data_IF_234703632554
#
_entry.id   IF_234703632554
#
_cell.length_a   1.000
_cell.length_b   1.000
_cell.length_c   1.000
_cell.angle_alpha   90.00
_cell.angle_beta   90.00
_cell.angle_gamma   90.00
#
_symmetry.space_group_name_H-M   'P 1'
#
loop_
_entity.id
_entity.type
_entity.pdbx_description
1 polymer ?
#
# COMPACT_ATOMS: atom_id res chain seq x y z
N UNK A 1 21.28 -4.41 12.90
CA UNK A 1 20.19 -4.75 11.23
C UNK A 1 18.76 -5.44 12.42
N UNK A 2 17.88 -4.60 11.53
CA UNK A 2 16.36 -5.61 11.84
C UNK A 2 16.51 -7.02 11.14
N UNK A 3 15.28 -7.22 11.84
CA UNK A 3 14.91 -8.69 11.21
C UNK A 3 14.30 -8.40 9.62
N UNK A 4 14.07 -9.12 8.37
CA UNK A 4 13.61 -8.83 7.26
C UNK A 4 13.47 -10.25 6.99
N UNK A 5 12.16 -10.29 6.82
CA UNK A 5 11.32 -11.45 6.03
C UNK A 5 11.08 -11.31 4.72
N UNK A 6 10.85 -11.97 3.64
CA UNK A 6 10.19 -11.23 2.46
C UNK A 6 9.60 -12.84 2.15
N UNK A 7 8.16 -12.72 1.20
CA UNK A 7 7.30 -14.03 0.71
C UNK A 7 7.13 -13.45 -1.14
N UNK A 8 7.10 -14.26 -1.91
CA UNK A 8 7.49 -14.17 -3.42
C UNK A 8 6.51 -15.12 -3.68
N UNK A 9 5.09 -14.50 -4.46
CA UNK A 9 4.19 -15.60 -4.55
C UNK A 9 4.46 -15.26 -6.67
N UNK A 10 4.00 -16.71 -7.26
CA UNK A 10 3.97 -16.29 -8.66
C UNK A 10 2.88 -17.45 -9.11
N UNK A 11 2.05 -17.22 -9.92
CA UNK A 11 0.94 -17.97 -10.03
C UNK A 11 0.52 -17.59 -11.56
N UNK A 12 0.87 -18.86 -12.05
CA UNK A 12 0.69 -19.03 -13.76
C UNK A 12 -0.56 -19.37 -14.06
N UNK A 13 -0.91 -20.58 -13.31
CA UNK A 13 -2.19 -21.53 -13.75
C UNK A 13 -2.86 -21.02 -12.14
N UNK A 14 -3.89 -20.38 -12.06
CA UNK A 14 -4.37 -20.00 -10.77
C UNK A 14 -5.37 -21.45 -11.16
N UNK A 15 -6.63 -21.32 -9.84
CA UNK A 15 -7.45 -21.96 -9.65
C UNK A 15 -9.00 -22.05 -10.30
N UNK A 16 -9.78 -22.94 -10.55
CA UNK A 16 -10.79 -22.93 -11.47
C UNK A 16 -11.84 -21.70 -11.46
N UNK A 17 -11.81 -21.74 -10.27
CA UNK A 17 -12.88 -20.41 -10.17
C UNK A 17 -12.72 -18.84 -10.25
N UNK A 18 -10.79 -18.80 -10.41
CA UNK A 18 -10.65 -17.32 -11.25
C UNK A 18 -11.23 -17.08 -12.80
N UNK A 19 -11.13 -18.55 -13.66
CA UNK A 19 -12.20 -17.87 -14.82
C UNK A 19 -11.10 -17.70 -15.47
N UNK A 20 -9.71 -17.62 -15.59
CA UNK A 20 -8.74 -16.84 -16.61
C UNK A 20 -7.91 -18.05 -17.11
N UNK A 21 -7.64 -17.77 -18.14
CA UNK A 21 -6.65 -18.51 -19.14
C UNK A 21 -5.14 -18.83 -18.12
N UNK A 22 -4.43 -19.66 -18.60
CA UNK A 22 -2.60 -20.21 -17.90
C UNK A 22 -2.47 -19.06 -18.82
N UNK A 23 -1.73 -18.35 -17.38
CA UNK A 23 -0.23 -17.31 -17.82
C UNK A 23 0.93 -17.71 -17.68
N UNK A 24 1.63 -17.09 -18.55
CA UNK A 24 3.23 -17.39 -18.21
C UNK A 24 4.17 -16.87 -17.48
N UNK A 25 5.25 -16.31 -17.36
CA UNK A 25 6.39 -16.01 -16.43
C UNK A 25 6.13 -15.08 -15.11
N UNK A 26 4.48 -15.59 -14.66
CA UNK A 26 4.43 -15.05 -13.29
C UNK A 26 5.16 -15.82 -12.02
N UNK A 27 5.85 -17.39 -12.31
CA UNK A 27 7.23 -18.07 -11.85
C UNK A 27 8.22 -17.25 -11.91
N UNK A 28 8.68 -16.86 -12.86
CA UNK A 28 9.94 -16.15 -13.14
C UNK A 28 9.89 -14.81 -12.53
N UNK A 29 9.11 -14.13 -12.29
CA UNK A 29 8.84 -13.09 -11.98
C UNK A 29 8.98 -13.31 -10.15
N UNK A 30 8.16 -14.06 -9.54
CA UNK A 30 8.32 -14.71 -8.41
C UNK A 30 9.91 -14.65 -8.15
N UNK A 31 10.19 -15.55 -8.76
CA UNK A 31 12.20 -15.99 -8.65
C UNK A 31 13.02 -14.62 -8.69
N UNK A 32 12.86 -13.94 -9.56
CA UNK A 32 13.48 -12.32 -9.78
C UNK A 32 13.33 -11.44 -8.51
N UNK A 33 11.82 -11.79 -8.23
CA UNK A 33 12.44 -10.80 -6.93
C UNK A 33 12.58 -10.86 -5.25
N UNK A 34 12.57 -12.26 -5.94
CA UNK A 34 12.97 -13.27 -4.27
C UNK A 34 15.05 -12.80 -4.54
N UNK A 35 15.22 -13.26 -5.45
CA UNK A 35 16.89 -12.92 -5.76
C UNK A 35 17.35 -11.25 -5.56
N UNK A 36 16.77 -10.63 -5.81
CA UNK A 36 16.53 -9.49 -5.35
C UNK A 36 16.52 -9.21 -3.91
N UNK A 37 15.52 -9.82 -3.25
CA UNK A 37 15.38 -9.88 -1.41
C UNK A 37 16.05 -10.61 -0.92
N UNK A 38 16.67 -11.99 -1.26
CA UNK A 38 17.97 -12.53 -0.72
C UNK A 38 19.17 -11.84 -0.89
N UNK A 39 19.63 -11.00 -1.97
CA UNK A 39 20.64 -9.93 -2.55
C UNK A 39 20.57 -9.02 -1.20
N UNK A 40 19.31 -8.54 -0.79
CA UNK A 40 19.37 -7.75 0.21
C UNK A 40 19.55 -8.09 1.36
N UNK A 41 19.73 -9.36 1.44
CA UNK A 41 19.51 -10.31 3.11
C UNK A 41 18.32 -10.20 3.63
N UNK A 42 16.99 -10.76 3.15
CA UNK A 42 16.13 -11.05 3.71
C UNK A 42 15.69 -13.10 3.49
N UNK A 43 15.24 -13.23 4.89
CA UNK A 43 14.77 -14.49 4.77
C UNK A 43 13.59 -14.55 3.78
N UNK A 44 13.75 -15.18 2.34
CA UNK A 44 12.86 -15.43 1.69
C UNK A 44 12.60 -16.71 1.45
N UNK A 45 10.67 -16.67 1.56
CA UNK A 45 10.09 -17.74 0.80
C UNK A 45 9.31 -17.60 -0.25
N UNK A 46 9.32 -18.56 -1.51
CA UNK A 46 9.18 -18.83 -2.33
C UNK A 46 7.78 -19.82 -2.39
N UNK A 47 6.81 -19.58 -3.15
CA UNK A 47 5.36 -19.90 -3.25
C UNK A 47 4.81 -20.10 -4.73
N UNK A 48 5.06 -20.94 -5.52
CA UNK A 48 4.63 -20.67 -7.23
C UNK A 48 4.09 -22.04 -7.92
N UNK A 49 3.38 -21.87 -8.56
CA UNK A 49 2.26 -22.94 -8.93
C UNK A 49 1.23 -23.36 -7.85
N UNK A 50 1.27 -24.56 -8.12
CA UNK A 50 0.34 -25.00 -6.95
C UNK A 50 0.69 -25.02 -5.33
N UNK A 51 1.95 -24.39 -5.16
CA UNK A 51 2.22 -24.70 -3.77
C UNK A 51 1.63 -23.19 -3.15
N UNK A 52 1.15 -21.93 -3.78
CA UNK A 52 0.73 -20.79 -4.07
C UNK A 52 -0.46 -20.69 -3.91
N UNK A 53 -0.86 -21.38 -2.48
CA UNK A 53 -2.37 -21.69 -2.02
C UNK A 53 -3.07 -20.75 -0.80
N UNK A 54 -4.18 -20.48 -0.54
CA UNK A 54 -4.65 -19.08 0.29
C UNK A 54 -4.29 -19.28 1.47
N UNK A 55 -4.06 -21.25 2.37
CA UNK A 55 -3.38 -21.22 3.39
C UNK A 55 -2.40 -20.84 3.68
N UNK A 56 -1.23 -21.37 2.64
CA UNK A 56 0.39 -20.97 2.26
C UNK A 56 0.54 -19.76 2.19
N UNK A 57 -0.36 -19.05 1.59
CA UNK A 57 0.40 -17.21 1.52
C UNK A 57 -0.39 -16.56 2.84
N UNK A 58 -1.52 -17.30 3.57
CA UNK A 58 -1.88 -16.53 4.62
C UNK A 58 -1.29 -17.14 6.00
N UNK A 59 -0.56 -17.76 6.01
CA UNK A 59 0.17 -18.65 6.83
C UNK A 59 1.81 -18.01 7.03
N UNK A 60 2.24 -17.99 5.90
CA UNK A 60 3.13 -16.94 5.62
C UNK A 60 3.29 -15.55 6.25
N UNK A 61 2.02 -14.61 5.76
CA UNK A 61 2.16 -13.60 6.50
C UNK A 61 1.41 -13.57 7.99
N UNK A 62 1.37 -14.41 8.74
CA UNK A 62 0.63 -14.52 9.95
C UNK A 62 1.67 -14.70 11.11
N UNK A 63 3.05 -15.84 10.14
CA UNK A 63 4.30 -16.15 10.70
C UNK A 63 5.17 -14.79 10.79
N UNK A 64 5.09 -14.14 10.08
CA UNK A 64 5.72 -12.89 9.80
C UNK A 64 4.96 -11.62 10.76
N UNK A 65 3.99 -11.65 10.62
CA UNK A 65 3.32 -10.73 11.74
C UNK A 65 3.57 -10.93 12.99
N UNK A 66 3.78 -12.18 13.59
CA UNK A 66 4.19 -12.56 15.12
C UNK A 66 5.58 -12.18 14.91
N UNK A 67 6.77 -12.77 13.91
CA UNK A 67 7.89 -12.41 14.22
C UNK A 67 8.66 -11.08 13.76
N UNK A 68 7.70 -10.04 13.62
CA UNK A 68 8.38 -9.09 13.22
C UNK A 68 8.06 -7.90 14.45
N UNK A 69 9.20 -7.17 14.62
CA UNK A 69 8.77 -6.09 15.36
C UNK A 69 9.41 -4.65 14.75
N UNK A 70 9.44 -3.57 15.95
CA UNK A 70 9.76 -2.04 15.02
C UNK A 70 10.97 -2.65 14.39
N UNK A 71 11.03 -1.70 13.27
CA UNK A 71 12.36 -1.48 12.87
C UNK A 71 12.22 -2.70 11.99
N UNK A 72 11.74 -3.63 11.68
CA UNK A 72 11.90 -5.04 10.95
C UNK A 72 11.29 -4.59 9.72
N UNK A 73 11.36 -5.37 9.01
CA UNK A 73 10.69 -4.90 7.30
C UNK A 73 10.04 -6.28 6.56
N UNK A 74 8.97 -6.45 6.30
CA UNK A 74 8.08 -7.68 4.92
C UNK A 74 8.55 -7.13 3.81
N UNK A 75 8.68 -7.89 2.87
CA UNK A 75 8.32 -7.77 1.77
C UNK A 75 7.57 -9.21 1.03
N UNK A 76 6.10 -8.32 0.55
CA UNK A 76 5.28 -9.27 -0.11
C UNK A 76 5.55 -8.63 -1.72
N UNK A 77 6.06 -9.83 -2.91
CA UNK A 77 5.65 -9.80 -3.94
C UNK A 77 4.45 -10.90 -4.57
N UNK A 78 3.78 -9.95 -5.29
CA UNK A 78 2.89 -11.13 -6.13
C UNK A 78 2.51 -10.86 -7.80
N UNK A 79 2.62 -12.03 -8.53
CA UNK A 79 2.55 -12.34 -9.73
C UNK A 79 1.62 -13.23 -10.46
N UNK A 80 0.76 -13.21 -11.23
CA UNK A 80 -0.26 -14.00 -11.41
C UNK A 80 -1.86 -13.02 -11.55
N UNK A 81 -2.65 -13.46 -12.03
CA UNK A 81 -4.25 -13.23 -12.43
C UNK A 81 -4.47 -12.29 -10.87
N UNK A 82 -5.11 -11.49 -11.13
CA UNK A 82 -6.42 -10.32 -10.79
C UNK A 82 -7.40 -10.18 -11.15
N UNK A 83 -8.74 -10.24 -10.68
CA UNK A 83 -9.94 -10.47 -10.74
C UNK A 83 -10.56 -9.88 -10.07
N UNK A 84 -12.16 -9.27 -10.23
CA UNK A 84 -13.00 -8.45 -9.80
C UNK A 84 -14.18 -9.55 -9.53
N UNK A 85 -14.79 -9.89 -8.05
CA UNK A 85 -15.74 -10.86 -8.18
C UNK A 85 -16.73 -10.98 -7.05
N UNK A 86 -17.72 -10.92 -6.91
CA UNK A 86 -19.01 -10.72 -5.73
C UNK A 86 -19.15 -11.66 -4.91
N UNK A 87 -18.50 -13.09 -4.70
CA UNK A 87 -18.17 -13.76 -3.90
C UNK A 87 -16.25 -14.75 -4.28
N UNK A 88 -15.41 -14.60 -3.34
CA UNK A 88 -14.14 -15.32 -3.48
C UNK A 88 -14.20 -16.29 -2.73
N UNK A 89 -14.96 -16.70 -2.24
CA UNK A 89 -15.28 -17.88 -1.18
C UNK A 89 -13.81 -18.02 0.12
N UNK A 90 -13.37 -16.93 0.67
CA UNK A 90 -12.27 -16.77 1.46
C UNK A 90 -13.21 -16.00 2.59
N UNK A 91 -14.30 -15.40 2.99
CA UNK A 91 -15.30 -15.46 4.17
C UNK A 91 -15.03 -14.32 4.67
N UNK A 92 -14.67 -13.26 3.32
CA UNK A 92 -14.50 -12.10 3.82
C UNK A 92 -16.10 -11.27 3.40
N UNK A 93 -16.14 -9.94 3.71
CA UNK A 93 -17.64 -9.09 3.11
C UNK A 93 -16.89 -7.50 2.71
N UNK A 94 -17.34 -7.38 1.20
CA UNK A 94 -16.36 -6.49 0.79
C UNK A 94 -17.09 -5.19 0.95
N UNK A 95 -16.79 -3.90 1.79
CA UNK A 95 -17.10 -3.21 1.71
C UNK A 95 -17.57 -1.93 0.72
N UNK A 96 -17.03 -2.19 0.07
CA UNK A 96 -17.37 -1.44 -1.56
C UNK A 96 -19.12 -1.91 -2.47
N UNK A 97 -19.33 -0.58 -2.52
CA UNK A 97 -20.95 -0.53 -3.02
C UNK A 97 -21.50 -1.16 -4.24
N UNK A 98 -20.56 -1.89 -5.23
CA UNK A 98 -20.59 -2.95 -6.02
C UNK A 98 -20.53 -4.08 -5.25
N UNK A 99 -20.19 -4.09 -4.08
CA UNK A 99 -20.21 -5.40 -3.60
C UNK A 99 -19.31 -6.41 -3.92
N UNK A 100 -17.93 -6.42 -4.94
CA UNK A 100 -17.23 -7.34 -5.51
C UNK A 100 -16.16 -6.54 -4.73
N UNK A 101 -15.41 -7.97 -4.90
CA UNK A 101 -13.94 -8.05 -4.51
C UNK A 101 -12.76 -7.77 -5.54
N UNK A 102 -11.79 -7.17 -5.20
CA UNK A 102 -10.51 -7.38 -6.23
C UNK A 102 -9.55 -8.42 -5.71
N UNK A 103 -9.04 -8.91 -5.58
CA UNK A 103 -8.26 -10.84 -5.82
C UNK A 103 -7.22 -10.69 -6.86
N UNK A 104 -6.29 -11.55 -5.59
CA UNK A 104 -5.57 -12.32 -6.36
C UNK A 104 -5.57 -13.96 -6.17
N UNK A 105 -5.55 -14.38 -7.41
CA UNK A 105 -6.05 -15.76 -7.82
C UNK A 105 -4.92 -16.70 -7.43
N UNK A 106 -5.27 -16.99 -6.52
CA UNK A 106 -4.21 -18.43 -5.82
C UNK A 106 -4.20 -19.41 -6.53
N UNK A 107 -3.42 -20.58 -6.61
CA UNK A 107 -3.67 -22.09 -6.84
C UNK A 107 -4.80 -22.73 -6.49
N UNK A 108 -5.91 -22.35 -5.59
CA UNK A 108 -6.98 -23.20 -5.39
C UNK A 108 -7.93 -22.55 -5.23
N UNK A 109 -7.45 -21.16 -4.98
CA UNK A 109 -8.69 -20.45 -4.83
C UNK A 109 -8.32 -18.67 -5.18
N UNK A 110 -9.40 -17.76 -5.14
CA UNK A 110 -8.83 -16.19 -4.80
C UNK A 110 -8.82 -15.67 -3.51
N UNK A 111 -8.41 -15.12 -3.31
CA UNK A 111 -7.81 -13.80 -2.03
C UNK A 111 -8.10 -12.46 -2.03
N UNK A 112 -9.47 -12.15 -1.64
CA UNK A 112 -9.69 -10.84 -1.20
C UNK A 112 -8.56 -9.63 -0.51
N UNK A 113 -8.63 -8.18 -1.79
CA UNK A 113 -8.13 -7.94 -0.98
C UNK A 113 -8.14 -7.01 1.01
N UNK A 114 -9.84 -7.51 0.85
CA UNK A 114 -10.24 -7.00 2.31
C UNK A 114 -9.68 -8.45 3.36
N UNK A 115 -9.21 -9.51 2.88
CA UNK A 115 -8.61 -10.55 3.17
C UNK A 115 -7.34 -9.87 3.43
N UNK A 116 -6.57 -9.81 2.43
CA UNK A 116 -5.21 -8.90 2.29
C UNK A 116 -4.40 -8.22 3.58
N UNK A 117 -5.95 -7.05 3.57
CA UNK A 117 -5.89 -6.17 4.22
C UNK A 117 -5.81 -6.81 5.93
N UNK A 118 -6.89 -7.47 5.65
CA UNK A 118 -7.12 -8.38 7.49
C UNK A 118 -5.87 -8.74 7.88
N UNK A 119 -4.41 -9.62 7.18
CA UNK A 119 -3.31 -9.85 7.30
C UNK A 119 -2.45 -8.53 7.40
N UNK A 120 -2.43 -7.75 7.04
CA UNK A 120 -2.06 -6.57 7.68
C UNK A 120 -1.98 -5.91 8.62
N UNK A 121 -3.36 -5.54 9.37
CA UNK A 121 -3.85 -5.59 10.61
C UNK A 121 -3.09 -6.15 12.02
N UNK A 122 -2.55 -7.22 11.32
CA UNK A 122 -2.00 -7.91 12.11
C UNK A 122 -0.54 -7.76 12.78
N UNK A 123 0.09 -6.75 12.04
CA UNK A 123 1.54 -6.61 12.03
C UNK A 123 1.80 -5.55 13.39
N UNK A 124 2.81 -5.44 13.92
CA UNK A 124 2.96 -4.24 14.60
C UNK A 124 2.96 -2.77 14.35
N UNK A 125 3.12 -1.93 15.43
CA UNK A 125 3.80 -0.38 14.88
C UNK A 125 4.96 -0.52 14.35
N UNK A 126 5.50 -0.10 13.72
CA UNK A 126 6.93 0.61 13.28
C UNK A 126 7.46 -0.65 12.48
N UNK A 127 6.65 -1.88 12.01
CA UNK A 127 7.11 -2.81 11.28
C UNK A 127 6.71 -2.06 9.69
N UNK A 128 7.45 -2.16 9.21
CA UNK A 128 7.53 -1.81 7.27
C UNK A 128 7.32 -2.71 6.46
N UNK A 129 6.44 -2.28 5.86
CA UNK A 129 5.61 -3.87 4.42
C UNK A 129 5.64 -2.91 3.60
N UNK A 130 6.28 -3.44 2.90
CA UNK A 130 6.62 -3.22 1.28
C UNK A 130 5.75 -4.44 0.51
N UNK A 131 4.69 -4.49 -0.20
CA UNK A 131 3.83 -5.10 -1.29
C UNK A 131 3.79 -4.43 -2.94
N UNK A 132 4.74 -5.77 -3.62
CA UNK A 132 4.67 -5.75 -5.03
C UNK A 132 4.43 -6.27 -5.81
N UNK A 133 3.00 -5.86 -6.46
CA UNK A 133 1.87 -6.35 -7.36
C UNK A 133 1.93 -6.55 -9.25
N UNK A 134 2.40 -7.35 -9.16
CA UNK A 134 2.28 -7.29 -10.87
C UNK A 134 0.97 -8.26 -11.01
N UNK A 135 -0.23 -7.52 -11.37
CA UNK A 135 -1.70 -8.41 -11.85
C UNK A 135 -2.71 -7.34 -11.77
N UNK A 136 -3.27 -7.81 -12.43
CA UNK A 136 -4.23 -6.66 -13.02
C UNK A 136 -5.39 -6.68 -11.61
N UNK A 137 -6.44 -5.45 -11.90
CA UNK A 137 -7.32 -5.08 -10.46
C UNK A 137 -6.09 -4.96 -9.32
N UNK A 138 -4.66 -4.08 -9.34
CA UNK A 138 -3.87 -4.40 -7.93
C UNK A 138 -3.85 -3.04 -7.77
N UNK A 139 -4.31 -2.12 -8.03
CA UNK A 139 -4.69 -0.48 -7.41
C UNK A 139 -4.56 -0.25 -5.87
N UNK A 140 -4.96 -1.16 -5.56
CA UNK A 140 -5.18 -1.24 -3.84
C UNK A 140 -5.83 -2.28 -3.55
N UNK A 141 -5.67 -2.64 -2.21
CA UNK A 141 -6.35 -3.49 -0.90
C UNK A 141 -7.90 -3.26 -0.76
N UNK A 142 -8.43 -2.91 -1.72
CA UNK A 142 -10.05 -2.20 -2.04
C UNK A 142 -10.18 -0.95 -2.56
N UNK A 143 -11.09 -1.05 -3.60
CA UNK A 143 -11.21 0.40 -4.36
C UNK A 143 -13.07 0.67 -3.49
N UNK A 144 -12.83 0.93 -1.92
CA UNK A 144 -13.58 2.04 -2.19
C UNK A 144 -13.23 3.20 -2.82
N UNK A 145 -14.13 3.15 -4.11
CA UNK A 145 -14.07 4.36 -4.75
C UNK A 145 -14.39 5.68 -3.73
N UNK A 146 -13.72 6.93 -4.31
CA UNK A 146 -14.61 8.15 -3.34
C UNK A 146 -15.74 7.85 -2.93
N UNK A 147 -16.51 7.82 -4.65
CA UNK A 147 -17.90 7.92 -4.28
C UNK A 147 -18.77 6.89 -3.13
N UNK A 148 -17.87 5.72 -3.28
CA UNK A 148 -18.38 4.74 -2.08
C UNK A 148 -18.16 5.13 -0.80
N UNK A 149 -16.76 5.48 -0.88
CA UNK A 149 -16.44 6.07 0.49
C UNK A 149 -17.07 6.87 0.89
N UNK A 150 -17.72 7.99 0.63
CA UNK A 150 -18.51 8.52 1.02
C UNK A 150 -19.92 8.14 1.02
N UNK A 151 -20.84 7.18 0.20
CA UNK A 151 -21.97 6.71 0.64
C UNK A 151 -21.61 6.10 1.67
N UNK A 152 -20.37 5.11 2.08
CA UNK A 152 -20.93 4.18 3.44
C UNK A 152 -20.46 5.53 4.66
N UNK A 153 -19.65 6.35 4.46
CA UNK A 153 -19.88 7.32 5.59
C UNK A 153 -20.97 7.85 6.01
N UNK A 154 -22.18 8.49 5.21
CA UNK A 154 -23.49 8.91 5.09
C UNK A 154 -24.43 7.89 5.36
N UNK A 155 -24.60 6.86 5.35
CA UNK A 155 -24.97 5.50 5.90
C UNK A 155 -24.67 5.69 7.47
N UNK A 156 -23.50 5.08 7.81
CA UNK A 156 -23.15 5.45 9.42
C UNK A 156 -23.83 6.52 10.08
N UNK A 157 -23.45 7.97 9.31
CA UNK A 157 -24.19 9.47 10.01
C UNK A 157 -25.82 9.63 9.94
N UNK A 158 -26.34 8.37 9.61
CA UNK A 158 -27.58 8.32 9.54
C UNK A 158 -28.78 9.19 9.07
N UNK A 159 -28.05 10.33 7.94
CA UNK A 159 -28.81 11.26 6.83
C UNK A 159 -29.57 10.17 6.36
N UNK A 160 -31.11 9.88 6.83
CA UNK A 160 -32.16 9.09 6.70
C UNK A 160 -32.37 9.71 4.58
N UNK A 161 -32.59 8.49 3.79
CA UNK A 161 -33.14 9.14 2.13
C UNK A 161 -34.80 9.44 2.68
N UNK A 162 -34.70 11.04 2.24
CA UNK A 162 -35.99 11.43 1.53
C UNK A 162 -35.38 12.62 0.74
N UNK A 163 -34.62 12.37 -0.39
CA UNK A 163 -34.90 13.25 -1.26
C UNK A 163 -35.44 12.64 -2.81
N UNK A 164 -36.54 13.08 -3.12
CA UNK A 164 -37.25 12.20 -4.29
C UNK A 164 -36.10 12.84 -5.63
N UNK A 165 -36.71 11.83 -6.62
CA UNK A 165 -36.14 11.39 -7.76
C UNK A 165 -35.70 13.11 -8.68
N UNK A 166 -35.30 14.01 -8.30
CA UNK A 166 -34.37 14.85 -9.30
C UNK A 166 -32.87 14.94 -9.08
N UNK A 167 -31.77 13.99 -9.86
CA UNK A 167 -30.83 13.85 -9.16
C UNK A 167 -30.10 14.78 -10.17
N UNK A 168 -28.85 15.84 -9.50
CA UNK A 168 -27.85 16.18 -10.08
C UNK A 168 -27.98 18.11 -10.02
N UNK A 169 -28.13 18.49 -9.12
CA UNK A 169 -26.77 19.45 -8.94
C UNK A 169 -25.84 19.26 -7.55
N UNK A 170 -26.76 18.91 -6.05
CA UNK A 170 -26.00 19.04 -5.04
C UNK A 170 -25.04 17.74 -4.90
N UNK A 171 -24.80 16.63 -5.34
CA UNK A 171 -24.32 15.93 -5.69
C UNK A 171 -22.40 16.38 -6.00
N UNK A 172 -22.17 17.31 -6.71
CA UNK A 172 -20.77 17.43 -6.96
C UNK A 172 -20.27 18.42 -6.08
N UNK A 173 -21.24 19.76 -5.32
CA UNK A 173 -20.50 20.17 -4.15
C UNK A 173 -20.24 19.54 -3.02
N UNK A 174 -20.97 18.44 -2.56
CA UNK A 174 -20.96 17.88 -1.56
C UNK A 174 -19.97 16.64 -1.55
N UNK A 175 -19.31 16.88 -3.13
CA UNK A 175 -18.50 15.35 -3.38
C UNK A 175 -17.07 16.26 -3.10
N UNK A 176 -17.25 17.49 -3.70
CA UNK A 176 -16.01 18.61 -3.60
C UNK A 176 -15.90 18.88 -1.99
N UNK A 177 -16.73 18.94 -1.10
CA UNK A 177 -16.72 19.33 0.31
C UNK A 177 -16.32 18.85 0.59
N UNK A 178 -16.82 17.14 1.15
CA UNK A 178 -16.33 16.29 1.21
C UNK A 178 -15.06 15.58 1.13
N UNK A 179 -14.82 15.71 -0.31
CA UNK A 179 -13.19 15.66 -0.75
C UNK A 179 -12.23 16.61 -0.20
N UNK A 180 -12.65 17.84 -0.54
CA UNK A 180 -11.95 19.02 0.51
C UNK A 180 -12.02 18.58 2.23
N UNK A 181 -12.63 18.53 2.68
CA UNK A 181 -12.51 18.21 4.44
C UNK A 181 -11.62 16.72 4.42
N UNK A 182 -12.18 15.76 3.62
CA UNK A 182 -10.78 14.78 3.75
C UNK A 182 -9.84 15.09 3.51
N UNK A 183 -9.62 15.79 2.36
CA UNK A 183 -7.88 16.34 1.77
C UNK A 183 -7.18 17.10 3.19
N UNK A 184 -8.52 18.24 3.73
CA UNK A 184 -8.03 19.38 5.10
C UNK A 184 -7.69 18.16 6.28
N UNK A 185 -8.31 17.19 6.36
CA UNK A 185 -8.29 16.38 7.61
C UNK A 185 -6.93 15.86 7.58
N UNK A 186 -6.48 15.66 6.27
CA UNK A 186 -4.75 14.80 6.23
C UNK A 186 -4.05 15.77 6.65
N UNK A 187 -2.92 15.39 7.52
CA UNK A 187 -1.53 16.11 7.52
C UNK A 187 -0.98 16.65 6.57
N UNK A 188 -0.18 17.81 6.72
CA UNK A 188 -0.04 18.28 5.38
C UNK A 188 1.19 17.62 5.01
N UNK A 189 1.24 17.16 3.68
CA UNK A 189 2.35 16.61 2.65
C UNK A 189 3.28 17.45 2.78
N UNK A 190 4.54 16.74 2.72
CA UNK A 190 6.11 17.38 2.88
C UNK A 190 6.44 17.92 1.44
N UNK A 191 7.42 18.66 1.42
CA UNK A 191 7.41 19.47 -0.39
C UNK A 191 7.72 18.23 -1.21
N UNK A 192 8.39 16.77 -0.74
CA UNK A 192 8.80 15.94 -1.36
C UNK A 192 7.70 15.08 -1.29
N UNK A 193 6.57 14.93 -0.85
CA UNK A 193 4.90 14.63 -1.10
C UNK A 193 4.58 15.08 -2.24
N UNK A 194 4.52 16.40 -1.77
CA UNK A 194 4.04 17.34 -3.02
C UNK A 194 4.57 17.21 -4.08
N UNK A 195 6.42 16.95 -4.42
CA UNK A 195 6.69 16.73 -5.51
C UNK A 195 6.48 15.06 -6.28
N UNK A 196 5.84 14.70 -5.59
CA UNK A 196 5.36 13.30 -5.96
C UNK A 196 4.07 13.19 -6.17
N UNK A 197 3.56 13.95 -5.76
CA UNK A 197 1.65 14.25 -5.73
C UNK A 197 1.02 13.47 -6.77
N UNK A 198 1.67 13.67 -7.79
CA UNK A 198 1.17 12.89 -9.18
C UNK A 198 1.45 11.40 -9.09
N UNK A 199 2.49 11.18 -8.19
CA UNK A 199 2.67 9.49 -8.02
C UNK A 199 1.82 8.65 -6.72
N UNK A 200 1.34 9.93 -5.48
CA UNK A 200 1.61 9.33 -4.63
C UNK A 200 -0.29 9.20 -4.17
N UNK A 201 -1.12 8.60 -5.04
CA UNK A 201 -2.60 9.13 -4.86
C UNK A 201 -3.14 9.18 -4.14
N UNK A 202 -3.20 10.39 -3.25
CA UNK A 202 -3.61 11.02 -2.73
C UNK A 202 -4.64 10.82 -1.86
N UNK A 203 -5.73 11.10 -2.80
CA UNK A 203 -7.05 10.57 -2.32
C UNK A 203 -7.26 9.11 -2.03
N UNK A 204 -6.75 8.57 -2.11
CA UNK A 204 -6.79 6.69 -1.79
C UNK A 204 -6.40 6.60 -0.92
N UNK A 205 -4.80 7.51 -0.69
CA UNK A 205 -4.03 7.17 0.83
C UNK A 205 -5.31 7.40 2.01
N UNK A 206 -6.07 8.57 1.85
CA UNK A 206 -7.66 9.21 3.00
C UNK A 206 -8.35 7.83 3.18
N UNK A 207 -8.62 6.85 2.14
CA UNK A 207 -9.85 5.93 2.24
C UNK A 207 -9.57 4.73 3.18
N UNK A 208 -7.76 4.24 2.92
CA UNK A 208 -6.96 3.30 3.69
C UNK A 208 -6.95 3.29 5.29
N UNK A 209 -6.74 4.95 5.11
CA UNK A 209 -6.23 5.77 6.75
C UNK A 209 -7.86 5.80 7.28
N UNK A 210 -8.57 6.05 6.67
CA UNK A 210 -10.01 6.86 7.52
C UNK A 210 -11.10 6.04 7.62
N UNK A 211 -10.83 5.68 6.60
CA UNK A 211 -12.70 4.82 6.12
C UNK A 211 -12.47 3.04 6.27
N UNK A 212 -11.09 2.38 5.73
CA UNK A 212 -11.22 1.09 5.63
C UNK A 212 -11.23 0.51 7.39
N UNK A 213 -10.62 1.32 8.30
CA UNK A 213 -10.58 1.38 9.61
C UNK A 213 -12.14 1.53 10.38
N UNK A 214 -13.10 2.26 9.52
CA UNK A 214 -14.42 2.80 10.21
C UNK A 214 -15.01 1.10 10.19
N UNK A 215 -15.15 0.89 8.49
CA UNK A 215 -15.82 -0.35 7.90
C UNK A 215 -15.55 -1.99 8.51
N UNK A 216 -14.75 -1.84 8.75
CA UNK A 216 -13.75 -3.27 8.92
C UNK A 216 -13.42 -3.41 10.87
N UNK A 217 -13.73 -2.40 10.86
CA UNK A 217 -13.18 -2.03 12.69
C UNK A 217 -12.02 -2.57 12.93
N UNK A 218 -10.90 -2.56 11.98
CA UNK A 218 -9.58 -2.95 12.45
C UNK A 218 -8.53 -1.86 11.46
N UNK A 219 -7.53 -1.48 12.20
CA UNK A 219 -6.78 -0.27 11.61
C UNK A 219 -5.69 -1.62 11.51
N UNK A 220 -4.55 -0.87 9.87
CA UNK A 220 -3.29 -1.08 9.79
C UNK A 220 -2.64 -0.57 10.71
N UNK A 221 -1.57 -0.67 11.77
CA UNK A 221 -0.87 -0.19 12.40
C UNK A 221 0.92 0.18 11.86
N UNK A 222 0.94 -0.63 11.28
CA UNK A 222 2.34 -0.59 10.25
C UNK A 222 2.89 -0.02 9.24
N UNK A 223 3.18 0.31 8.50
CA UNK A 223 3.59 1.11 7.64
C UNK A 223 3.61 0.39 6.80
N UNK A 224 2.78 0.60 5.35
CA UNK A 224 2.47 -0.22 4.10
C UNK A 224 3.36 0.56 3.03
N UNK A 225 3.76 0.49 2.19
CA UNK A 225 3.74 0.87 0.62
C UNK A 225 3.25 0.10 -0.14
N UNK A 226 2.43 -0.33 -0.87
CA UNK A 226 2.20 -0.49 -2.20
C UNK A 226 2.56 -0.24 -3.50
N UNK A 227 3.37 -0.96 -4.55
CA UNK A 227 3.30 -1.00 -5.77
C UNK A 227 3.09 -1.74 -6.84
N UNK A 228 2.32 -1.54 -7.20
CA UNK A 228 1.50 -1.91 -8.04
C UNK A 228 1.46 -1.59 -9.69
N UNK A 229 1.37 -2.02 -10.94
CA UNK A 229 1.56 -2.44 -12.09
C UNK A 229 0.24 -2.02 -12.59
N UNK A 230 -0.77 -1.54 -12.37
CA UNK A 230 -1.79 -0.55 -13.07
C UNK A 230 -2.85 0.00 -12.10
N UNK A 231 -3.48 1.05 -12.47
CA UNK A 231 -4.45 1.39 -11.45
C UNK A 231 -5.64 0.65 -11.61
N UNK A 232 -6.52 0.29 -10.87
CA UNK A 232 -7.52 -0.73 -10.94
C UNK A 232 -8.54 -1.07 -12.25
N UNK A 233 -8.92 0.75 -13.01
CA UNK A 233 -9.82 0.32 -14.63
C UNK A 233 -8.74 0.15 -15.51
N UNK A 234 -7.57 0.09 -15.29
CA UNK A 234 -6.82 -0.39 -16.53
C UNK A 234 -6.70 -2.28 -17.17
N UNK A 235 -6.64 -2.41 -18.23
CA UNK A 235 -6.51 -3.94 -18.67
C UNK A 235 -5.36 -4.35 -17.91
N UNK A 236 -5.50 -5.70 -17.84
CA UNK A 236 -4.47 -6.69 -17.63
C UNK A 236 -3.03 -6.52 -17.83
N UNK A 237 -2.25 -6.20 -17.46
CA UNK A 237 -0.81 -6.79 -17.68
C UNK A 237 -0.28 -7.83 -18.47
N UNK A 238 0.34 -7.28 -19.77
CA UNK A 238 0.31 -8.27 -20.73
C UNK A 238 1.70 -8.97 -20.10
N UNK A 239 1.55 -10.40 -19.90
CA UNK A 239 2.78 -10.98 -19.36
C UNK A 239 3.49 -11.75 -20.74
N UNK A 240 4.91 -11.98 -20.91
CA UNK A 240 5.61 -12.47 -22.03
C UNK A 240 6.05 -14.13 -20.99
N UNK A 241 6.95 -14.57 -21.96
CA UNK A 241 7.16 -16.13 -21.41
C UNK A 241 8.21 -15.52 -20.31
N UNK A 242 8.93 -14.58 -20.11
CA UNK A 242 9.81 -14.49 -19.19
C UNK A 242 9.18 -13.50 -17.92
N UNK A 243 8.22 -13.40 -17.84
CA UNK A 243 7.91 -12.10 -16.86
C UNK A 243 6.60 -10.94 -17.35
N UNK A 244 6.26 -10.42 -16.42
CA UNK A 244 5.21 -9.41 -16.74
C UNK A 244 6.07 -7.83 -16.78
N UNK A 245 5.33 -6.89 -17.96
CA UNK A 245 6.43 -5.71 -18.15
C UNK A 245 6.77 -5.13 -17.02
N UNK A 246 6.11 -5.02 -15.74
CA UNK A 246 6.33 -4.43 -14.58
C UNK A 246 7.27 -5.13 -13.67
N UNK A 247 7.16 -6.46 -13.66
CA UNK A 247 8.54 -7.08 -13.09
C UNK A 247 9.42 -6.91 -14.00
N UNK A 248 9.46 -6.97 -15.45
CA UNK A 248 11.22 -6.52 -16.36
C UNK A 248 11.35 -5.38 -16.41
N UNK A 249 10.49 -4.21 -16.27
CA UNK A 249 10.88 -2.77 -16.01
C UNK A 249 11.46 -2.07 -14.65
N UNK A 250 10.87 -2.66 -13.36
CA UNK A 250 12.01 -3.05 -12.23
C UNK A 250 13.25 -2.98 -12.60
N UNK A 251 13.28 -4.66 -12.92
CA UNK A 251 14.63 -5.18 -13.05
C UNK A 251 15.64 -4.13 -13.80
N UNK A 252 14.96 -3.45 -14.89
CA UNK A 252 16.12 -3.02 -15.61
C UNK A 252 16.43 -1.11 -14.72
N UNK A 253 15.60 -0.68 -14.37
CA UNK A 253 16.14 0.56 -13.61
C UNK A 253 16.52 0.01 -12.22
N UNK A 254 16.36 -1.45 -11.63
CA UNK A 254 16.97 -1.84 -10.63
C UNK A 254 18.65 -2.25 -10.81
N UNK A 255 19.06 -1.99 -12.13
CA UNK A 255 20.28 -2.45 -12.93
C UNK A 255 20.80 -3.51 -12.03
N UNK A 256 20.48 -4.41 -11.40
CA UNK A 256 21.40 -5.18 -10.72
C UNK A 256 21.81 -4.75 -8.95
N UNK A 257 20.92 -3.93 -8.74
CA UNK A 257 21.57 -2.98 -7.51
C UNK A 257 22.16 -2.06 -7.71
N UNK A 258 22.66 -1.67 -8.64
CA UNK A 258 23.10 -0.45 -9.18
C UNK A 258 22.20 1.21 -8.90
N UNK A 259 20.77 1.09 -8.79
CA UNK A 259 19.81 1.65 -8.31
C UNK A 259 20.31 2.41 -7.04
N UNK A 260 20.43 3.82 -6.93
CA UNK A 260 20.79 4.64 -6.00
C UNK A 260 19.27 5.57 -5.53
N UNK A 261 18.04 5.53 -6.13
CA UNK A 261 17.46 6.24 -5.90
C UNK A 261 16.62 5.71 -4.30
N UNK A 262 15.61 6.63 -4.40
CA UNK A 262 14.59 5.87 -3.45
C UNK A 262 13.05 5.31 -3.78
N UNK A 263 12.28 4.83 -3.21
CA UNK A 263 10.99 4.48 -3.56
C UNK A 263 10.22 5.11 -4.82
N UNK A 264 10.05 6.20 -4.34
CA UNK A 264 9.42 7.13 -5.51
C UNK A 264 10.27 7.86 -6.36
N UNK A 265 11.59 7.44 -6.56
CA UNK A 265 12.40 7.43 -8.02
C UNK A 265 12.49 6.12 -8.60
N UNK A 266 12.32 5.30 -7.78
CA UNK A 266 12.17 3.30 -8.38
C UNK A 266 10.47 3.60 -9.62
N UNK A 267 9.33 3.81 -8.63
CA UNK A 267 8.49 3.83 -9.34
C UNK A 267 7.84 4.75 -10.58
N UNK A 268 8.84 6.17 -10.31
CA UNK A 268 9.09 7.16 -11.91
C UNK A 268 9.59 6.49 -13.15
N UNK A 269 10.98 6.10 -12.29
CA UNK A 269 11.70 5.37 -13.51
C UNK A 269 10.98 4.16 -14.22
N UNK A 270 10.22 3.30 -13.44
CA UNK A 270 9.09 2.52 -14.06
C UNK A 270 8.10 3.00 -14.22
N UNK A 271 7.80 3.63 -14.38
CA UNK A 271 6.49 4.37 -14.94
C UNK A 271 6.62 4.88 -16.31
N UNK A 272 7.83 5.87 -16.52
CA UNK A 272 8.50 6.20 -17.64
C UNK A 272 9.12 5.20 -19.29
N UNK A 273 9.52 3.96 -18.40
CA UNK A 273 9.28 2.50 -19.65
C UNK A 273 8.41 2.24 -19.75
N UNK A 274 6.96 2.18 -19.35
CA UNK A 274 5.90 2.22 -19.39
C UNK A 274 5.12 2.46 -20.21
N UNK A 275 5.00 1.63 -21.46
CA UNK A 275 3.86 2.05 -22.66
C UNK A 275 2.63 2.32 -22.21
N UNK A 276 2.09 0.92 -22.25
CA UNK A 276 0.41 0.55 -21.16
C UNK A 276 -0.47 0.56 -20.51
N UNK A 277 0.83 0.80 -19.03
CA UNK A 277 0.32 0.81 -18.03
C UNK A 277 0.50 1.59 -16.89
N UNK A 278 0.24 2.37 -16.41
CA UNK A 278 0.12 3.10 -14.86
C UNK A 278 0.32 2.39 -13.75
N UNK A 279 1.61 2.48 -13.55
CA UNK A 279 1.88 1.87 -11.82
C UNK A 279 1.06 2.84 -11.21
N UNK A 280 0.71 2.20 -10.24
CA UNK A 280 0.03 2.79 -8.38
C UNK A 280 0.99 2.78 -7.56
N UNK A 281 1.27 3.95 -6.86
CA UNK A 281 1.89 3.59 -5.56
C UNK A 281 1.62 4.40 -4.35
N UNK A 282 0.88 3.96 -3.30
CA UNK A 282 -0.08 3.86 -2.50
C UNK A 282 0.88 3.73 -0.87
N UNK A 283 1.22 4.72 -0.47
CA UNK A 283 1.95 4.77 1.31
C UNK A 283 0.62 4.60 1.94
N UNK A 284 0.31 3.63 3.25
CA UNK A 284 -0.87 3.81 4.08
C UNK A 284 -0.51 2.92 5.57
N UNK A 285 -1.33 3.37 6.47
CA UNK A 285 -0.98 2.97 8.18
C UNK A 285 -0.44 4.26 8.81
N UNK A 286 0.44 3.61 9.82
CA UNK A 286 1.43 4.25 10.02
C UNK A 286 2.43 5.37 9.22
N UNK A 287 2.19 6.79 9.29
CA UNK A 287 3.49 7.31 8.31
C UNK A 287 4.95 7.31 8.83
N UNK A 288 5.16 6.83 7.65
CA UNK A 288 6.74 6.65 7.99
C UNK A 288 7.55 7.06 6.27
N UNK A 289 7.93 8.32 6.85
CA UNK A 289 9.03 8.84 5.40
C UNK A 289 10.53 8.22 4.96
N UNK A 290 10.92 7.84 6.51
CA UNK A 290 12.05 6.66 5.97
C UNK A 290 12.08 5.73 5.02
N UNK A 291 10.70 4.78 5.46
CA UNK A 291 10.16 4.16 4.19
C UNK A 291 9.98 4.58 2.69
N UNK A 292 9.76 5.66 3.06
CA UNK A 292 9.47 6.40 1.30
C UNK A 292 10.77 6.65 1.01
N UNK A 293 12.14 7.02 1.99
CA UNK A 293 13.47 7.86 1.45
C UNK A 293 14.21 6.85 1.07
N UNK A 294 14.31 5.63 2.31
CA UNK A 294 15.23 4.68 1.66
C UNK A 294 15.35 4.27 0.58
N UNK A 295 16.70 3.20 0.23
CA UNK A 295 16.85 2.84 -0.91
C UNK A 295 15.75 1.65 -1.39
N UNK A 296 15.24 1.17 -2.27
CA UNK A 296 14.72 0.31 -2.68
C UNK A 296 15.37 -1.19 -2.19
N UNK A 297 14.41 -2.57 -0.94
CA UNK A 297 14.78 -3.65 -0.68
C UNK A 297 15.73 -3.14 0.28
N UNK A 298 15.34 -1.80 1.16
CA UNK A 298 16.79 -1.99 2.39
C UNK A 298 16.37 -2.41 3.41
N UNK A 299 16.80 -3.26 3.90
CA UNK A 299 17.06 -3.58 5.82
C UNK A 299 17.57 -2.71 6.63
N UNK A 300 17.87 -1.98 6.49
CA UNK A 300 18.23 -0.80 7.15
C UNK A 300 17.19 -0.01 7.54
N UNK A 301 16.50 0.23 8.18
CA UNK A 301 15.54 1.54 8.51
C UNK A 301 15.59 3.29 8.22
N UNK A 302 15.11 3.71 7.89
CA UNK A 302 15.32 5.09 7.96
C UNK A 302 14.34 5.15 9.45
N UNK A 303 14.37 6.43 10.01
CA UNK A 303 13.87 6.52 10.74
C UNK A 303 12.18 7.15 9.95
N UNK A 304 10.97 6.70 11.13
CA UNK A 304 9.89 6.90 10.52
C UNK A 304 8.91 8.15 11.08
N UNK A 305 10.07 9.29 12.12
CA UNK A 305 10.21 10.10 12.25
C UNK A 305 10.84 11.44 11.92
N UNK A 306 10.86 12.61 11.55
CA UNK A 306 11.31 13.33 11.02
C UNK A 306 12.83 13.91 12.38
N UNK A 307 13.54 14.14 12.44
CA UNK A 307 14.72 14.42 13.25
C UNK A 307 13.90 15.73 13.80
N UNK A 308 14.29 15.50 15.12
CA UNK A 308 13.80 17.06 16.10
C UNK A 308 14.41 17.96 15.26
N UNK A 309 13.83 18.87 15.31
CA UNK A 309 13.94 20.40 14.33
C UNK A 309 15.27 20.97 15.24
N UNK A 310 16.68 21.00 14.89
CA UNK A 310 17.64 21.86 15.80
C UNK A 310 17.25 22.77 16.10
N UNK A 311 17.18 23.29 16.63
CA UNK A 311 16.60 24.58 17.96
C UNK A 311 15.25 24.52 19.33
N UNK A 312 15.09 23.58 19.82
CA UNK A 312 13.91 23.89 20.53
C UNK A 312 14.87 23.11 21.90
N UNK A 313 16.00 23.63 22.09
CA UNK A 313 15.99 23.45 23.55
C UNK A 313 15.08 24.00 24.59
N UNK A 314 15.11 22.57 25.21
CA UNK A 314 14.27 22.65 26.62
C UNK A 314 15.01 23.94 27.46
N UNK A 315 14.29 24.64 27.99
CA UNK A 315 14.36 25.02 29.35
C UNK A 315 15.83 26.15 29.64
N UNK A 316 16.14 27.22 29.23
CA UNK A 316 16.58 28.38 30.12
C UNK A 316 15.35 29.56 30.62
N UNK A 317 14.74 29.56 32.30
CA UNK A 317 14.05 30.51 32.68
C UNK A 317 14.15 31.93 32.32
N UNK A 318 13.58 32.42 31.78
CA UNK A 318 14.45 34.13 31.61
C UNK A 318 14.43 34.49 33.21
N UNK A 319 15.82 34.96 33.14
CA UNK A 319 15.95 35.30 34.12
C UNK A 319 15.58 36.63 34.72
N UNK A 320 14.83 36.75 35.64
CA UNK A 320 13.71 38.04 36.12
C UNK A 320 15.00 38.91 36.71
N UNK A 321 15.20 40.41 35.89
CA UNK A 321 16.13 41.12 36.09
C UNK A 321 15.65 41.86 37.06
N UNK A 322 15.51 41.93 38.59
CA UNK A 322 15.66 42.74 39.73
C UNK A 322 16.43 43.88 39.14
N UNK A 323 15.61 44.67 38.90
CA UNK A 323 15.54 46.62 39.13
C UNK A 323 16.31 46.71 40.18
N UNK A 324 17.88 46.87 40.46
CA UNK A 324 18.12 47.56 42.02
C UNK A 324 18.14 48.78 41.58
N UNK A 325 17.34 49.68 42.57
CA UNK A 325 17.77 51.31 42.58
C UNK A 325 18.57 51.63 43.36
N UNK A 326 19.34 52.45 43.33
CA UNK A 326 20.61 52.83 43.88
C UNK A 326 19.77 54.60 44.83
N UNK A 327 19.93 54.44 45.97
CA UNK A 327 19.17 55.38 46.84
C UNK A 327 20.55 56.46 46.82
N UNK A 328 20.10 57.89 46.54
CA UNK A 328 21.72 58.76 46.65
C UNK A 328 21.07 60.24 47.56
N UNK A 329 21.56 60.19 48.29
CA UNK A 329 21.21 61.40 49.40
C UNK A 329 21.15 62.79 48.81
#
# INVERSE_FOLDING_TARGET
MGNAISLHVGVGCPGEDCGTQPLKGADCDARVMREIARNAGFASTLLIGKEATLDEVTGNLDRAAHDLYAGDILLVTYSGHGNRVQDCGDGSTSPESDGLFETWCLADRQMSDVKAYTHLTKFREDVRIVVIADCCYSGGFAVLNMQEALAAARAELGTSEQFGSELIPATHELRVAAEKALLNSAPPLSIEERMFSSVLNVPRRSVYNALLPALLGKRVTASVLLLASTLDNEPAPIHQEHGGFFTMSLLDVWDGGRFSGSYPHLISEIAGKLLSQTPNFLPFGKRCPGLLHERPFSISALPCEPPPLAGASRGQSPLVLAHAIPEFH
#
